data_IF_912308771684
#
_entry.id   IF_912308771684
#
_cell.length_a   1.000
_cell.length_b   1.000
_cell.length_c   1.000
_cell.angle_alpha   90.00
_cell.angle_beta   90.00
_cell.angle_gamma   90.00
#
_symmetry.space_group_name_H-M   'P 1'
#
loop_
_entity.id
_entity.type
_entity.pdbx_description
1 polymer ?
#
# COMPACT_ATOMS: atom_id res chain seq x y z
N UNK A 1 5.53 -23.81 4.14
CA UNK A 1 6.30 -22.93 4.58
C UNK A 1 7.75 -23.32 4.69
N UNK A 2 8.98 -22.63 3.88
CA UNK A 2 9.74 -22.65 3.52
C UNK A 2 10.79 -22.23 5.23
N UNK A 3 11.33 -22.57 5.91
CA UNK A 3 12.06 -22.31 7.17
C UNK A 3 13.08 -21.85 6.29
N UNK A 4 13.71 -20.32 6.29
CA UNK A 4 14.74 -20.09 5.96
C UNK A 4 15.62 -19.94 7.07
N UNK A 5 17.17 -20.82 7.05
CA UNK A 5 17.54 -20.84 8.01
C UNK A 5 18.01 -19.94 9.45
N UNK A 6 18.73 -20.43 9.99
CA UNK A 6 18.98 -19.19 11.29
C UNK A 6 19.14 -18.38 11.06
N UNK A 7 18.64 -17.30 11.67
CA UNK A 7 19.73 -15.30 11.10
C UNK A 7 20.72 -15.36 11.07
N UNK A 8 21.25 -14.63 9.96
CA UNK A 8 22.52 -14.29 10.04
C UNK A 8 23.15 -12.80 10.02
N UNK A 9 23.62 -13.01 11.30
CA UNK A 9 23.87 -12.03 11.92
C UNK A 9 25.11 -11.33 11.03
N UNK A 10 24.57 -10.31 10.54
CA UNK A 10 25.95 -9.00 10.40
C UNK A 10 25.64 -7.92 10.90
N UNK A 11 27.22 -7.13 10.88
CA UNK A 11 27.59 -6.31 12.11
C UNK A 11 27.08 -5.14 11.47
N UNK A 12 26.68 -4.10 11.59
CA UNK A 12 25.81 -2.97 11.09
C UNK A 12 27.34 -2.33 10.91
N UNK A 13 27.10 -1.54 9.73
CA UNK A 13 28.10 -0.88 9.30
C UNK A 13 29.83 -1.34 8.55
N UNK A 14 29.53 -2.74 8.68
CA UNK A 14 30.77 -3.65 8.19
C UNK A 14 30.59 -4.63 6.67
N UNK A 15 29.28 -4.42 6.49
CA UNK A 15 28.96 -5.49 5.39
C UNK A 15 29.32 -5.18 3.85
N UNK A 16 30.53 -5.56 3.75
CA UNK A 16 31.17 -5.47 2.57
C UNK A 16 30.13 -6.02 1.56
N UNK A 17 30.12 -5.26 0.46
CA UNK A 17 28.87 -6.09 -0.53
C UNK A 17 30.11 -6.95 -1.21
N UNK A 18 29.61 -8.05 -1.91
CA UNK A 18 29.83 -8.99 -2.55
C UNK A 18 31.05 -7.82 -3.91
N UNK A 19 32.19 -8.61 -3.75
CA UNK A 19 32.99 -7.84 -4.63
C UNK A 19 32.68 -7.93 -5.97
N UNK A 20 32.95 -6.51 -6.87
CA UNK A 20 32.29 -6.73 -7.95
C UNK A 20 31.08 -5.58 -8.09
N UNK A 21 30.89 -5.90 -6.90
CA UNK A 21 29.06 -5.09 -6.83
C UNK A 21 28.95 -3.30 -6.54
N UNK A 22 28.26 -3.16 -6.51
CA UNK A 22 28.15 -1.05 -6.34
C UNK A 22 26.95 -1.03 -5.85
N UNK A 23 26.74 -0.72 -4.98
CA UNK A 23 25.65 -0.35 -4.26
C UNK A 23 24.58 0.80 -5.29
N UNK A 24 23.38 -0.09 -4.85
CA UNK A 24 22.69 0.62 -5.94
C UNK A 24 21.71 2.16 -5.87
N UNK A 25 21.83 2.78 -4.36
CA UNK A 25 21.80 3.64 -3.85
C UNK A 25 22.47 4.29 -2.85
N UNK A 26 22.99 5.87 -3.40
CA UNK A 26 23.97 6.68 -2.39
C UNK A 26 23.00 6.97 -1.20
N UNK A 27 23.56 7.06 -0.26
CA UNK A 27 23.20 7.46 0.82
C UNK A 27 22.59 6.26 1.88
N UNK A 28 22.74 4.88 1.77
CA UNK A 28 22.74 4.24 2.26
C UNK A 28 23.51 3.25 2.17
N UNK A 29 23.44 2.73 3.43
CA UNK A 29 24.60 1.04 4.14
C UNK A 29 23.96 0.55 3.36
N UNK A 30 24.80 -0.75 3.46
CA UNK A 30 24.45 -2.26 3.35
C UNK A 30 24.20 -3.23 4.36
N UNK A 31 23.08 -3.40 4.89
CA UNK A 31 22.87 -4.58 5.55
C UNK A 31 22.91 -5.71 5.97
N UNK A 32 22.64 -7.22 4.71
CA UNK A 32 22.69 -7.88 5.04
C UNK A 32 22.34 -8.54 3.29
N UNK A 33 22.66 -9.83 2.91
CA UNK A 33 22.56 -10.51 2.25
C UNK A 33 21.82 -11.85 2.34
N UNK A 34 20.91 -12.26 1.76
CA UNK A 34 20.69 -13.73 2.01
C UNK A 34 19.89 -14.47 0.62
N UNK A 35 20.06 -16.05 0.48
CA UNK A 35 19.57 -16.56 -0.83
C UNK A 35 18.61 -17.43 -0.45
N UNK A 36 17.62 -17.30 -1.19
CA UNK A 36 16.16 -17.93 -1.35
C UNK A 36 15.99 -18.76 -2.42
N UNK A 37 15.78 -19.90 -1.93
CA UNK A 37 15.99 -21.01 -3.14
C UNK A 37 13.81 -20.64 -3.89
N UNK A 38 13.77 -20.64 -4.55
CA UNK A 38 12.91 -20.11 -5.59
C UNK A 38 12.28 -20.94 -6.92
N UNK A 39 11.47 -20.97 -7.14
CA UNK A 39 10.77 -21.46 -8.50
C UNK A 39 11.03 -20.30 -9.72
N UNK A 40 11.26 -21.13 -10.90
CA UNK A 40 11.22 -20.41 -12.11
C UNK A 40 10.32 -18.91 -12.35
N UNK A 41 9.11 -18.87 -11.61
CA UNK A 41 7.90 -18.26 -11.77
C UNK A 41 8.39 -16.78 -10.42
N UNK A 42 7.94 -15.40 -10.87
CA UNK A 42 7.63 -14.74 -9.66
C UNK A 42 6.74 -15.10 -8.79
N UNK A 43 7.11 -15.23 -7.36
CA UNK A 43 6.54 -15.06 -6.33
C UNK A 43 6.32 -13.42 -5.13
N UNK A 44 4.95 -13.69 -4.70
CA UNK A 44 5.28 -12.77 -3.43
C UNK A 44 5.55 -12.96 -2.31
N UNK A 45 6.84 -13.11 -1.57
CA UNK A 45 6.61 -13.14 0.08
C UNK A 45 6.62 -12.44 0.86
N UNK A 46 6.16 -12.61 2.19
CA UNK A 46 6.37 -11.62 3.53
C UNK A 46 7.73 -12.11 4.08
N UNK A 47 8.60 -10.96 4.24
CA UNK A 47 9.29 -11.17 5.18
C UNK A 47 9.83 -10.68 6.13
N UNK A 48 10.39 -10.63 7.07
CA UNK A 48 10.40 -10.63 8.59
C UNK A 48 12.10 -9.57 9.01
N UNK A 49 12.04 -8.98 9.28
CA UNK A 49 13.16 -8.43 9.57
C UNK A 49 13.71 -7.44 11.09
N UNK A 50 14.48 -8.58 12.21
CA UNK A 50 14.92 -8.56 13.45
C UNK A 50 16.09 -8.04 13.40
N UNK A 51 15.99 -6.58 13.97
CA UNK A 51 17.29 -5.87 14.24
C UNK A 51 17.48 -5.88 15.83
N UNK A 52 18.17 -5.96 16.29
CA UNK A 52 18.77 -6.04 17.28
C UNK A 52 19.66 -4.60 17.40
N UNK A 53 19.18 -4.46 18.69
CA UNK A 53 19.82 -3.13 19.04
C UNK A 53 21.33 -3.44 20.14
N UNK A 54 22.28 -2.38 20.58
CA UNK A 54 23.52 -2.36 21.18
C UNK A 54 23.13 -2.62 22.93
N UNK A 55 22.18 -2.32 23.04
CA UNK A 55 21.38 -2.30 24.19
C UNK A 55 20.71 -3.17 24.74
N UNK A 56 20.83 -4.29 23.39
CA UNK A 56 19.74 -6.13 23.39
C UNK A 56 18.33 -5.62 23.52
N UNK A 57 17.83 -4.38 22.79
CA UNK A 57 16.25 -4.41 22.54
C UNK A 57 15.98 -4.96 21.12
N UNK A 58 15.01 -5.46 21.01
CA UNK A 58 14.86 -6.01 19.33
C UNK A 58 13.51 -5.34 18.74
N UNK A 59 13.72 -5.02 17.21
CA UNK A 59 12.37 -4.22 16.82
C UNK A 59 12.21 -5.03 15.30
N UNK A 60 11.28 -5.96 15.51
CA UNK A 60 10.76 -6.75 14.19
C UNK A 60 9.76 -5.85 12.91
N UNK A 61 10.47 -5.85 12.20
CA UNK A 61 10.19 -5.06 10.99
C UNK A 61 9.43 -5.92 9.49
N UNK A 62 8.18 -5.82 9.44
CA UNK A 62 7.20 -7.13 8.85
C UNK A 62 7.57 -5.92 7.05
N UNK A 63 8.19 -6.66 5.78
CA UNK A 63 7.97 -5.86 4.51
C UNK A 63 6.99 -7.15 3.94
N UNK A 64 5.74 -7.19 3.43
CA UNK A 64 5.05 -7.76 2.76
C UNK A 64 5.18 -7.47 1.41
N UNK A 65 4.68 -9.05 0.41
CA UNK A 65 4.49 -8.76 -0.66
C UNK A 65 6.00 -8.46 -1.69
N UNK A 66 7.17 -9.27 -1.02
CA UNK A 66 8.28 -9.04 -1.88
C UNK A 66 8.24 -9.73 -2.87
N UNK A 67 8.82 -9.31 -4.06
CA UNK A 67 8.99 -9.99 -6.05
C UNK A 67 10.00 -10.62 -5.05
N UNK A 68 10.09 -12.27 -5.25
CA UNK A 68 11.16 -12.87 -5.73
C UNK A 68 11.03 -14.36 -6.89
N UNK A 69 12.29 -14.12 -7.36
CA UNK A 69 12.27 -15.22 -8.57
C UNK A 69 13.99 -15.74 -8.74
N UNK A 70 13.52 -17.19 -9.17
CA UNK A 70 14.72 -17.65 -8.99
C UNK A 70 15.96 -16.72 -10.21
N UNK A 71 17.22 -16.95 -9.79
CA UNK A 71 18.09 -15.98 -10.69
C UNK A 71 17.94 -14.14 -10.80
N UNK A 72 17.17 -14.09 -10.04
CA UNK A 72 17.06 -12.92 -9.57
C UNK A 72 17.21 -12.23 -8.37
N UNK A 73 17.69 -10.75 -8.48
CA UNK A 73 18.42 -10.32 -7.14
C UNK A 73 17.03 -9.52 -6.54
N UNK A 74 16.64 -9.38 -5.31
CA UNK A 74 15.71 -8.53 -4.91
C UNK A 74 16.77 -7.34 -3.75
N UNK A 75 16.43 -6.31 -4.25
CA UNK A 75 17.36 -5.13 -3.02
C UNK A 75 15.73 -4.44 -2.39
N UNK A 76 15.77 -4.79 -1.52
CA UNK A 76 14.91 -4.28 -0.42
C UNK A 76 16.06 -3.00 0.46
N UNK A 77 15.48 -1.80 0.13
CA UNK A 77 16.54 -0.16 0.89
C UNK A 77 14.98 0.32 1.59
N UNK A 78 15.48 0.87 2.79
CA UNK A 78 14.45 2.19 3.24
C UNK A 78 15.31 2.28 5.05
N UNK A 79 14.45 2.95 5.49
CA UNK A 79 14.48 3.69 6.90
C UNK A 79 14.69 2.25 7.61
N UNK A 80 15.18 1.73 8.06
CA UNK A 80 14.60 0.38 9.25
C UNK A 80 14.94 0.70 10.31
N UNK A 81 15.15 1.72 10.80
CA UNK A 81 15.28 2.29 12.14
C UNK A 81 14.12 3.46 12.43
N UNK A 82 13.46 4.25 11.83
CA UNK A 82 12.67 4.48 11.46
C UNK A 82 11.22 4.43 12.13
N UNK A 83 9.74 5.18 12.87
CA UNK A 83 8.40 4.59 12.62
C UNK A 83 7.71 4.87 11.25
N UNK A 84 8.23 5.01 10.01
CA UNK A 84 8.13 5.45 8.84
C UNK A 84 8.51 4.03 7.92
N UNK A 85 7.16 3.32 7.36
CA UNK A 85 7.34 2.20 6.27
C UNK A 85 8.29 3.02 5.29
N UNK A 86 9.53 3.45 5.31
CA UNK A 86 9.96 3.73 3.78
C UNK A 86 11.04 2.30 3.96
N UNK A 87 9.64 1.75 3.08
CA UNK A 87 10.94 0.83 2.21
C UNK A 87 10.39 0.15 0.54
N UNK A 88 11.72 0.92 0.17
CA UNK A 88 11.51 0.42 -1.17
C UNK A 88 12.22 -0.97 -1.83
N UNK A 89 11.71 -1.43 -2.32
CA UNK A 89 11.97 -3.51 -3.11
C UNK A 89 11.94 -3.41 -4.42
N UNK A 90 13.16 -3.68 -4.98
CA UNK A 90 13.93 -3.48 -6.64
C UNK A 90 13.75 -4.82 -6.47
N UNK A 91 13.79 -5.18 -7.57
CA UNK A 91 13.95 -6.67 -8.21
C UNK A 91 14.94 -6.59 -9.63
N UNK A 92 15.82 -7.12 -9.51
CA UNK A 92 16.83 -6.76 -10.35
C UNK A 92 17.31 -8.19 -11.48
N UNK A 93 17.31 -8.75 -12.19
CA UNK A 93 18.17 -9.82 -13.08
C UNK A 93 19.32 -9.57 -12.73
N UNK A 94 19.57 -10.99 -12.45
CA UNK A 94 21.14 -11.37 -11.71
C UNK A 94 21.97 -11.30 -13.34
N UNK A 95 22.14 -10.79 -14.57
CA UNK A 95 22.34 -10.75 -15.66
C UNK A 95 21.81 -9.87 -16.66
N UNK A 96 20.61 -9.25 -16.55
CA UNK A 96 20.46 -8.12 -17.10
C UNK A 96 19.42 -6.98 -16.66
N UNK A 97 18.93 -6.24 -17.29
CA UNK A 97 18.35 -5.20 -17.32
C UNK A 97 17.34 -5.41 -15.62
N UNK A 98 16.87 -4.53 -14.90
CA UNK A 98 15.17 -5.00 -13.87
C UNK A 98 14.10 -5.11 -14.90
N UNK A 99 13.73 -5.64 -14.40
CA UNK A 99 12.59 -6.67 -15.04
C UNK A 99 11.21 -6.29 -14.20
N UNK A 100 11.07 -5.56 -13.50
CA UNK A 100 9.97 -5.24 -12.50
C UNK A 100 10.69 -4.27 -11.34
N UNK A 101 10.15 -3.19 -11.17
CA UNK A 101 9.98 -2.30 -10.25
C UNK A 101 8.15 -2.13 -9.49
N UNK A 102 8.23 -2.48 -8.47
CA UNK A 102 6.65 -2.28 -7.34
C UNK A 102 6.69 -1.12 -7.67
N UNK A 103 5.62 -0.43 -8.22
CA UNK A 103 5.58 0.53 -7.79
C UNK A 103 4.91 0.80 -6.23
N UNK A 104 5.29 2.03 -5.70
CA UNK A 104 5.07 2.66 -4.40
C UNK A 104 3.25 2.11 -4.16
N UNK A 105 2.56 2.40 -4.74
CA UNK A 105 0.80 2.58 -4.90
C UNK A 105 0.70 0.96 -4.64
N UNK A 106 1.05 0.06 -5.78
CA UNK A 106 1.13 -1.61 -5.64
C UNK A 106 1.87 -2.40 -3.85
N UNK A 107 2.71 -1.50 -3.79
CA UNK A 107 3.22 -1.99 -2.14
C UNK A 107 2.38 -1.50 -1.19
N UNK A 108 1.49 -0.53 -1.34
CA UNK A 108 0.42 0.57 -0.08
C UNK A 108 -0.75 -0.19 -0.38
N UNK A 109 -1.03 -1.33 -1.25
CA UNK A 109 -2.24 -2.30 -1.42
C UNK A 109 -1.81 -3.10 -1.22
N UNK A 110 -0.49 -4.15 -1.10
CA UNK A 110 -0.17 -5.31 -0.72
C UNK A 110 -0.31 -5.08 0.92
N UNK A 111 0.61 -4.21 1.01
CA UNK A 111 0.80 -3.95 2.97
C UNK A 111 -0.44 -4.50 3.14
N UNK A 112 -1.38 -3.01 2.68
CA UNK A 112 -3.05 -2.77 3.67
C UNK A 112 -3.26 -4.26 3.48
N UNK A 113 -3.51 -4.98 2.41
CA UNK A 113 -4.50 -6.45 1.84
C UNK A 113 -3.99 -7.34 2.86
N UNK A 114 -2.54 -7.42 3.21
CA UNK A 114 -1.40 -8.13 4.03
C UNK A 114 -2.03 -8.15 5.46
N UNK A 115 -2.39 -7.16 6.16
CA UNK A 115 -3.29 -6.73 7.25
C UNK A 115 -1.87 -5.78 8.22
N UNK A 116 -1.33 -5.15 6.96
CA UNK A 116 -0.46 -4.10 7.76
C UNK A 116 -0.44 -2.69 7.24
N UNK A 117 -0.73 -2.13 8.57
CA UNK A 117 -0.83 -0.50 8.33
C UNK A 117 0.42 0.25 7.53
N UNK A 118 0.22 0.98 6.88
CA UNK A 118 0.58 2.16 6.20
C UNK A 118 0.85 3.57 6.39
N UNK A 119 2.00 4.28 6.72
CA UNK A 119 2.17 5.78 6.80
C UNK A 119 3.05 5.96 5.59
N UNK A 120 2.37 6.92 4.79
CA UNK A 120 2.69 7.66 3.77
C UNK A 120 4.08 8.67 4.50
N UNK A 121 4.87 8.73 2.78
CA UNK A 121 6.53 10.17 3.35
C UNK A 121 6.17 10.27 2.25
N UNK A 122 5.54 10.00 1.24
CA UNK A 122 5.30 10.98 -0.65
C UNK A 122 4.10 10.75 -0.94
N UNK A 123 3.81 11.59 -1.78
CA UNK A 123 2.35 11.22 -2.57
C UNK A 123 2.56 10.13 -3.29
N UNK A 124 1.52 9.41 -3.74
CA UNK A 124 1.32 8.54 -4.78
C UNK A 124 -0.07 8.51 -5.57
N UNK A 125 0.22 8.51 -6.91
CA UNK A 125 -0.16 8.85 -8.23
C UNK A 125 -0.86 7.20 -8.62
N UNK A 126 -1.85 6.91 -8.56
CA UNK A 126 -2.56 5.46 -8.81
C UNK A 126 -2.88 5.71 -10.33
N UNK A 127 -2.06 4.55 -11.39
CA UNK A 127 -2.84 4.52 -12.52
C UNK A 127 -4.06 3.34 -12.53
N UNK A 128 -4.49 2.87 -11.85
CA UNK A 128 -5.74 2.15 -11.51
C UNK A 128 -6.11 2.72 -9.94
N UNK A 129 -7.42 1.70 -9.64
CA UNK A 129 -8.05 1.45 -8.25
C UNK A 129 -6.60 0.86 -7.55
N UNK A 130 -6.90 1.31 -6.58
CA UNK A 130 -6.46 0.80 -5.36
C UNK A 130 -6.99 -0.22 -4.20
N UNK A 131 -7.54 -1.39 -4.74
CA UNK A 131 -8.50 -2.18 -4.16
C UNK A 131 -7.57 -2.79 -2.65
N UNK A 132 -8.25 -2.67 -1.90
CA UNK A 132 -7.74 -3.23 -0.65
C UNK A 132 -8.44 -4.10 -0.06
N UNK A 133 -7.81 -5.71 -0.13
CA UNK A 133 -8.81 -6.59 -0.38
C UNK A 133 -8.02 -7.12 1.24
N UNK A 134 -8.62 -6.89 2.35
CA UNK A 134 -8.54 -7.15 3.76
C UNK A 134 -9.63 -8.39 3.99
N UNK A 135 -8.58 -9.23 5.12
CA UNK A 135 -9.05 -10.61 5.17
C UNK A 135 -8.70 -10.95 6.38
N UNK A 136 -9.80 -11.69 7.18
CA UNK A 136 -9.20 -12.48 8.36
C UNK A 136 -9.71 -11.45 9.71
N UNK A 137 -10.92 -10.79 9.29
CA UNK A 137 -11.03 -9.34 10.04
C UNK A 137 -9.81 -8.41 10.41
N UNK A 138 -8.88 -8.44 9.51
CA UNK A 138 -7.65 -6.92 9.54
C UNK A 138 -7.91 -5.82 10.06
N UNK A 139 -7.57 -5.06 10.74
CA UNK A 139 -7.84 -4.00 10.72
C UNK A 139 -6.80 -3.08 10.78
N UNK A 140 -6.47 -1.98 10.17
CA UNK A 140 -5.02 -1.66 9.20
C UNK A 140 -5.61 -0.19 9.06
N UNK A 141 -4.68 0.84 9.00
CA UNK A 141 -4.46 2.29 9.21
C UNK A 141 -3.77 2.56 7.79
N UNK A 142 -4.31 3.56 6.68
CA UNK A 142 -3.72 4.17 5.92
C UNK A 142 -3.31 5.64 6.53
N UNK A 143 -2.03 6.29 7.00
CA UNK A 143 -2.56 7.45 7.41
C UNK A 143 -1.38 7.96 6.34
N UNK A 144 -2.04 9.03 5.76
CA UNK A 144 -1.73 9.96 4.70
C UNK A 144 -0.23 10.76 4.77
N UNK A 145 -0.73 11.76 6.24
CA UNK A 145 0.94 11.96 6.53
C UNK A 145 0.86 13.39 5.84
N UNK A 146 -0.09 13.91 5.61
CA UNK A 146 0.35 14.98 5.37
C UNK A 146 -0.05 15.14 3.45
N UNK A 147 0.37 13.45 2.81
CA UNK A 147 0.52 13.47 1.53
C UNK A 147 -0.87 13.70 1.17
N UNK A 148 -0.76 13.27 0.06
CA UNK A 148 -1.77 13.14 -1.79
C UNK A 148 -1.55 12.05 -1.94
N UNK A 149 -2.79 11.38 -2.28
CA UNK A 149 -2.84 10.73 -3.23
C UNK A 149 -3.84 10.49 -4.13
N UNK A 150 -3.27 11.09 -5.38
CA UNK A 150 -4.12 11.52 -6.85
C UNK A 150 -3.43 10.79 -8.34
N UNK A 151 -5.05 10.49 -8.63
CA UNK A 151 -4.79 9.64 -9.77
C UNK A 151 -4.73 10.89 -11.22
N UNK A 152 -4.04 10.91 -11.74
CA UNK A 152 -3.58 11.74 -13.27
C UNK A 152 -4.38 10.91 -14.67
N UNK A 153 -4.27 9.80 -14.72
CA UNK A 153 -5.42 8.87 -15.76
C UNK A 153 -6.16 8.29 -15.06
N UNK A 154 -7.81 8.25 -16.15
CA UNK A 154 -8.58 7.45 -15.83
C UNK A 154 -8.57 6.28 -15.35
N UNK A 155 -9.66 6.16 -13.68
CA UNK A 155 -9.18 4.58 -13.56
C UNK A 155 -10.75 4.02 -13.16
N UNK A 156 -11.38 4.33 -13.67
CA UNK A 156 -12.98 4.07 -13.83
C UNK A 156 -12.56 3.35 -14.38
N UNK A 157 -13.88 2.14 -14.24
CA UNK A 157 -13.83 1.09 -15.61
C UNK A 157 -15.15 0.29 -15.01
N UNK A 158 -15.59 -0.70 -15.66
CA UNK A 158 -16.67 -1.55 -15.01
C UNK A 158 -16.79 -2.54 -13.94
N UNK A 159 -15.11 -2.47 -13.82
CA UNK A 159 -15.94 -3.14 -11.92
C UNK A 159 -15.19 -2.58 -11.09
N UNK A 160 -14.21 -1.23 -11.41
CA UNK A 160 -13.50 -0.31 -10.33
C UNK A 160 -14.19 1.09 -10.59
N UNK A 161 -15.08 1.60 -9.18
CA UNK A 161 -15.43 2.80 -9.24
C UNK A 161 -15.07 4.24 -8.91
N UNK A 162 -13.82 3.42 -7.92
CA UNK A 162 -13.09 4.63 -6.87
C UNK A 162 -11.71 4.62 -7.16
N UNK A 163 -11.40 5.55 -6.90
CA UNK A 163 -9.74 5.78 -6.22
C UNK A 163 -9.32 4.58 -5.07
N UNK A 164 -9.39 4.98 -4.23
CA UNK A 164 -9.54 3.30 -3.12
C UNK A 164 -10.47 2.69 -2.94
N UNK A 165 -10.85 1.38 -2.63
CA UNK A 165 -11.62 0.66 -2.90
C UNK A 165 -11.46 -0.82 -2.00
N UNK A 166 -12.29 -0.71 -1.08
CA UNK A 166 -12.53 -1.48 0.76
C UNK A 166 -12.82 -2.34 0.17
N UNK A 167 -12.13 -3.79 0.13
CA UNK A 167 -13.21 -5.17 0.08
C UNK A 167 -12.65 -6.37 0.92
N UNK A 168 -13.34 -7.24 0.60
CA UNK A 168 -12.87 -8.15 1.53
C UNK A 168 -13.93 -8.04 3.12
N UNK A 169 -13.06 -8.60 3.79
CA UNK A 169 -13.45 -8.86 5.55
C UNK A 169 -12.29 -8.05 6.67
N UNK A 170 -12.80 -7.01 6.67
CA UNK A 170 -11.80 -5.84 7.70
C UNK A 170 -12.21 -4.60 7.81
N UNK A 171 -10.99 -3.84 8.43
CA UNK A 171 -11.89 -2.40 8.31
C UNK A 171 -10.25 -1.93 8.21
N UNK A 172 -10.40 -0.75 7.19
CA UNK A 172 -9.77 0.32 6.65
C UNK A 172 -9.81 1.65 7.93
N UNK A 173 -8.90 1.89 8.08
CA UNK A 173 -8.82 3.19 8.37
C UNK A 173 -7.95 4.64 8.00
N UNK A 174 -8.37 5.24 7.43
CA UNK A 174 -8.09 6.60 6.84
C UNK A 174 -8.00 7.18 7.57
N UNK A 175 -7.04 8.38 7.60
CA UNK A 175 -6.30 9.70 8.48
C UNK A 175 -5.54 10.31 7.28
N UNK A 176 -5.19 11.97 8.07
CA UNK A 176 -4.02 12.50 8.05
C UNK A 176 -3.90 12.96 6.85
N UNK A 177 -4.01 13.66 5.55
CA UNK A 177 -3.95 14.09 4.30
C UNK A 177 -5.01 14.07 3.40
N UNK A 178 -4.62 14.19 2.32
CA UNK A 178 -5.52 14.16 1.02
C UNK A 178 -5.67 12.69 0.21
N UNK A 179 -6.72 12.89 -0.25
CA UNK A 179 -6.85 12.08 -1.23
C UNK A 179 -8.05 12.80 -2.14
N UNK A 180 -7.82 12.47 -3.86
CA UNK A 180 -8.14 13.26 -5.10
C UNK A 180 -8.37 12.66 -5.75
N UNK A 181 -9.59 11.85 -6.37
CA UNK A 181 -10.23 11.68 -7.73
C UNK A 181 -9.98 12.95 -8.67
N UNK A 182 -9.41 12.32 -9.79
CA UNK A 182 -9.90 13.11 -11.26
C UNK A 182 -10.74 13.71 -11.78
N UNK A 183 -10.47 14.61 -11.87
CA UNK A 183 -11.97 14.99 -12.50
C UNK A 183 -12.75 14.39 -13.39
N UNK A 184 -13.67 14.05 -13.75
CA UNK A 184 -14.71 13.41 -14.79
C UNK A 184 -14.23 11.85 -14.50
N UNK A 185 -13.42 11.45 -13.53
CA UNK A 185 -13.44 10.01 -13.83
C UNK A 185 -13.81 8.95 -12.01
N UNK A 186 -13.02 8.78 -11.39
CA UNK A 186 -13.64 8.02 -10.13
C UNK A 186 -14.46 8.77 -9.26
N UNK A 187 -14.94 7.93 -8.61
CA UNK A 187 -14.78 8.55 -6.79
C UNK A 187 -13.65 8.03 -6.04
N UNK A 188 -13.76 9.14 -4.86
CA UNK A 188 -12.59 9.22 -4.04
C UNK A 188 -12.34 7.80 -3.25
N UNK A 189 -13.25 6.69 -2.71
CA UNK A 189 -13.40 5.86 -2.03
C UNK A 189 -15.02 5.14 -2.34
N UNK A 190 -15.03 3.92 -2.21
CA UNK A 190 -16.00 3.06 -2.18
C UNK A 190 -16.03 1.80 -0.66
N UNK A 191 -16.81 1.47 -0.44
CA UNK A 191 -16.33 0.07 0.38
C UNK A 191 -17.85 -0.68 -0.33
N UNK A 192 -17.18 -2.12 -0.94
CA UNK A 192 -17.73 -3.03 -1.85
C UNK A 192 -18.03 -3.82 -1.32
N UNK A 193 -17.50 -4.28 -0.17
CA UNK A 193 -18.06 -6.00 0.37
C UNK A 193 -18.96 -5.68 1.65
N UNK A 194 -20.03 -6.59 1.58
CA UNK A 194 -20.61 -6.11 2.81
C UNK A 194 -19.81 -6.76 4.33
N UNK A 195 -18.81 -7.13 4.42
CA UNK A 195 -18.17 -7.70 5.59
C UNK A 195 -17.07 -5.83 5.64
N UNK A 196 -16.87 -5.63 4.59
CA UNK A 196 -16.12 -4.65 4.77
C UNK A 196 -16.48 -3.10 5.46
N UNK A 197 -15.25 -2.25 6.53
CA UNK A 197 -15.39 -1.68 6.97
C UNK A 197 -14.58 -0.36 6.71
N UNK A 198 -15.10 1.01 6.51
CA UNK A 198 -14.50 1.99 6.24
C UNK A 198 -14.37 2.89 7.71
N UNK A 199 -12.97 3.05 8.71
CA UNK A 199 -13.36 4.72 9.32
C UNK A 199 -12.25 5.69 8.74
N UNK A 200 -13.07 6.76 8.54
CA UNK A 200 -12.72 7.83 8.17
C UNK A 200 -12.46 8.71 9.47
N UNK A 201 -11.00 9.34 10.03
CA UNK A 201 -10.97 9.84 11.43
C UNK A 201 -10.37 11.61 11.00
N UNK A 202 -9.77 11.79 10.15
CA UNK A 202 -9.56 13.18 9.30
C UNK A 202 -9.31 13.16 7.91
N UNK A 203 -8.68 14.52 7.34
CA UNK A 203 -8.10 14.68 6.43
C UNK A 203 -9.09 15.38 4.88
N UNK A 204 -8.71 15.38 4.13
CA UNK A 204 -9.50 16.12 2.93
C UNK A 204 -9.77 15.14 2.19
N UNK A 205 -11.13 14.93 1.26
CA UNK A 205 -11.51 13.68 0.37
C UNK A 205 -12.35 14.33 -0.60
N UNK A 206 -11.73 13.97 -1.63
CA UNK A 206 -11.83 14.91 -3.07
C UNK A 206 -12.33 13.86 -4.30
N UNK A 207 -13.44 13.44 -4.34
CA UNK A 207 -14.30 13.01 -5.44
C UNK A 207 -15.21 13.36 -6.29
N UNK A 208 -15.32 12.32 -7.69
CA UNK A 208 -15.65 13.35 -8.89
C UNK A 208 -17.22 13.20 -8.79
N UNK A 209 -18.21 12.55 -8.98
CA UNK A 209 -19.83 12.62 -8.28
C UNK A 209 -19.92 12.36 -7.09
N UNK A 210 -19.08 11.15 -6.42
CA UNK A 210 -19.29 10.90 -5.15
C UNK A 210 -17.78 11.07 -4.37
N UNK A 211 -17.57 11.78 -3.64
CA UNK A 211 -16.25 11.45 -2.53
C UNK A 211 -16.47 9.96 -1.72
N UNK A 212 -17.23 9.54 -1.28
CA UNK A 212 -17.52 8.26 -0.56
C UNK A 212 -19.16 7.32 -1.71
N UNK A 213 -18.79 6.24 -1.19
CA UNK A 213 -19.65 5.55 -2.26
C UNK A 213 -19.75 4.12 -1.43
N UNK A 214 -20.86 4.16 -0.23
CA UNK A 214 -21.33 2.57 0.02
C UNK A 214 -22.00 1.98 -0.55
N UNK A 215 -21.57 1.04 -1.47
CA UNK A 215 -22.19 -0.13 -2.20
C UNK A 215 -22.93 -1.12 -1.14
N UNK A 216 -21.94 -1.70 -0.18
CA UNK A 216 -22.23 -3.00 0.87
C UNK A 216 -21.39 -2.48 2.17
N UNK A 217 -21.62 -3.01 3.04
CA UNK A 217 -20.18 -3.01 4.36
C UNK A 217 -21.24 -1.80 5.48
N UNK A 218 -19.74 -1.18 5.82
CA UNK A 218 -20.43 -0.15 7.09
C UNK A 218 -18.74 1.01 6.81
N UNK A 219 -19.37 2.28 7.17
CA UNK A 219 -18.79 3.31 6.98
C UNK A 219 -19.22 4.13 8.52
N UNK A 220 -18.03 4.36 8.98
CA UNK A 220 -17.85 5.71 10.15
C UNK A 220 -17.16 6.82 9.61
N UNK A 221 -17.61 8.15 10.22
CA UNK A 221 -16.76 8.95 9.64
C UNK A 221 -16.58 9.64 11.43
N UNK A 222 -15.67 9.89 11.29
CA UNK A 222 -15.09 10.53 12.69
C UNK A 222 -14.91 12.13 12.36
N UNK A 223 -14.42 12.35 11.78
CA UNK A 223 -13.87 13.78 10.88
C UNK A 223 -13.17 13.97 9.49
N UNK A 224 -12.96 14.99 8.88
CA UNK A 224 -12.80 15.44 7.53
C UNK A 224 -13.79 15.97 6.86
N UNK A 225 -12.52 16.30 5.56
CA UNK A 225 -13.56 17.83 4.36
C UNK A 225 -13.96 16.51 3.51
N UNK A 226 -15.34 16.88 2.99
CA UNK A 226 -15.58 15.73 1.71
C UNK A 226 -16.11 16.65 0.74
N UNK A 227 -15.80 16.38 -0.64
CA UNK A 227 -16.44 17.08 -1.60
C UNK A 227 -15.90 16.87 -2.66
N UNK A 228 -16.96 17.41 -3.54
CA UNK A 228 -17.16 16.42 -5.04
C UNK A 228 -16.68 17.79 -6.06
N UNK A 229 -16.28 17.19 -7.46
CA UNK A 229 -15.91 18.33 -8.52
C UNK A 229 -16.66 18.33 -9.32
N UNK A 230 -17.34 17.10 -9.81
CA UNK A 230 -18.32 16.84 -11.24
C UNK A 230 -19.88 17.54 -9.97
N UNK A 231 -19.90 18.61 -10.59
CA UNK A 231 -21.19 19.30 -10.40
C UNK A 231 -22.41 19.10 -11.80
N UNK A 232 -23.01 17.45 -12.02
CA UNK A 232 -23.26 17.72 -13.49
C UNK A 232 -25.20 18.55 -13.54
N UNK A 233 -25.39 19.12 -14.54
CA UNK A 233 -26.36 18.76 -15.16
C UNK A 233 -27.98 17.64 -15.15
N UNK A 234 -27.33 17.19 -15.38
CA UNK A 234 -27.83 15.42 -16.14
C UNK A 234 -28.56 14.78 -14.73
N UNK A 235 -28.84 15.34 -13.47
CA UNK A 235 -29.88 14.50 -12.81
C UNK A 235 -29.12 13.76 -11.81
N UNK A 236 -29.37 14.31 -10.61
CA UNK A 236 -29.15 13.84 -8.79
C UNK A 236 -28.78 13.15 -8.68
N UNK A 237 -27.63 12.37 -8.92
CA UNK A 237 -26.51 11.37 -8.87
C UNK A 237 -25.12 11.48 -7.96
N UNK A 238 -24.76 13.30 -7.63
CA UNK A 238 -23.88 13.67 -7.16
C UNK A 238 -24.22 13.84 -5.43
N UNK A 239 -23.51 13.42 -5.00
CA UNK A 239 -23.56 12.96 -3.69
C UNK A 239 -22.49 13.11 -3.38
N UNK A 240 -21.89 13.89 -2.00
CA UNK A 240 -20.66 13.70 -1.11
C UNK A 240 -20.31 12.51 -0.99
N UNK A 241 -21.67 11.74 -0.35
CA UNK A 241 -21.59 10.72 0.85
C UNK A 241 -22.90 9.91 0.24
N UNK A 242 -22.72 8.85 -0.89
CA UNK A 242 -24.01 8.33 -0.90
C UNK A 242 -23.49 6.61 -0.64
N UNK A 243 -24.45 6.07 0.06
CA UNK A 243 -25.43 4.70 0.40
C UNK A 243 -26.35 4.42 -0.35
N UNK A 244 -25.55 2.95 -1.12
CA UNK A 244 -26.75 2.01 -1.78
C UNK A 244 -27.41 1.42 -0.63
N UNK A 245 -28.65 1.77 -0.89
CA UNK A 245 -29.45 0.06 -0.14
C UNK A 245 -30.26 -0.35 -1.63
N UNK A 246 -30.16 -1.87 -1.47
CA UNK A 246 -30.29 -2.86 -2.66
C UNK A 246 -31.96 -3.00 -1.57
N UNK A 247 -32.48 -2.90 -0.46
CA UNK A 247 -33.73 -3.13 0.33
C UNK A 247 -34.23 -2.13 -0.17
N UNK A 248 -33.95 -0.35 -0.96
CA UNK A 248 -35.29 0.38 -1.30
C UNK A 248 -35.78 0.05 -2.72
N UNK A 249 -36.11 -1.38 -3.12
CA UNK A 249 -37.13 -1.84 -3.59
C UNK A 249 -38.54 -1.52 -3.50
#
# INVERSE_FOLDING_TARGET
AVEVGDPVAVPFGEGALPTGETFPKTGYDYLAMNYLLMSADKQLVDLEFTVKAADGSTRTLPVSAVPVQRNYRTNIYGSLLTNSVNINVEIVPAFDAPDYEMDDVARVVAALSAGHSVKLDKDLTPGKTMAIDLKDGASVTLDLNGHTIANTTDVWNGNDWSLISVRGNGTLTIKGGTLKAKENDCFAMDVFDKTANLIIEDGKYIGNAHTVYVYEGNLKIKGGEFSIQQLSSQGNYEFTINCYDSSYK
#
